data_IF_487912812576
#
_entry.id   IF_487912812576
#
_cell.length_a   1.000
_cell.length_b   1.000
_cell.length_c   1.000
_cell.angle_alpha   90.00
_cell.angle_beta   90.00
_cell.angle_gamma   90.00
#
_symmetry.space_group_name_H-M   'P 1'
#
loop_
_entity.id
_entity.type
_entity.pdbx_description
1 polymer ?
#
# COMPACT_ATOMS: atom_id res chain seq x y z
N UNK A 1 32.51 -18.49 -8.37
CA UNK A 1 32.13 -17.83 -6.81
C UNK A 1 31.13 -16.91 -6.72
N UNK A 2 30.32 -17.10 -6.30
CA UNK A 2 28.66 -16.75 -6.51
C UNK A 2 28.36 -15.88 -5.16
N UNK A 3 28.58 -14.82 -5.83
CA UNK A 3 28.20 -13.27 -5.16
C UNK A 3 26.52 -13.49 -4.92
N UNK A 4 26.06 -13.70 -3.73
CA UNK A 4 25.22 -13.28 -2.72
C UNK A 4 24.24 -12.46 -3.35
N UNK A 5 23.17 -13.07 -3.58
CA UNK A 5 21.59 -13.02 -3.78
C UNK A 5 20.59 -12.75 -2.96
N UNK A 6 21.27 -12.72 -1.54
CA UNK A 6 20.40 -13.09 -0.06
C UNK A 6 20.19 -11.60 -0.01
N UNK A 7 20.99 -10.58 -0.05
CA UNK A 7 20.16 -9.01 0.29
C UNK A 7 18.89 -8.50 -0.36
N UNK A 8 18.75 -9.06 -2.02
CA UNK A 8 17.59 -8.63 -3.11
C UNK A 8 16.84 -9.23 -2.62
N UNK A 9 16.81 -10.44 -2.22
CA UNK A 9 15.42 -11.33 -1.21
C UNK A 9 14.88 -10.54 -0.08
N UNK A 10 15.98 -10.36 0.60
CA UNK A 10 15.31 -9.61 2.40
C UNK A 10 14.89 -8.37 1.49
N UNK A 11 15.39 -7.32 0.73
CA UNK A 11 14.97 -6.09 0.25
C UNK A 11 13.46 -6.08 -0.34
N UNK A 12 13.64 -7.18 -1.27
CA UNK A 12 12.19 -7.26 -1.57
C UNK A 12 10.87 -7.74 -0.93
N UNK A 13 11.41 -8.15 0.36
CA UNK A 13 10.53 -8.72 1.48
C UNK A 13 10.21 -7.47 2.27
N UNK A 14 10.99 -6.74 2.64
CA UNK A 14 10.99 -5.28 3.15
C UNK A 14 10.09 -4.64 2.39
N UNK A 15 10.33 -4.21 1.17
CA UNK A 15 9.43 -3.19 0.49
C UNK A 15 8.31 -3.95 0.34
N UNK A 16 7.83 -5.10 0.06
CA UNK A 16 6.36 -5.39 0.04
C UNK A 16 5.64 -5.86 1.31
N UNK A 17 6.87 -5.43 2.35
CA UNK A 17 6.24 -5.10 3.54
C UNK A 17 6.05 -3.30 3.65
N UNK A 18 6.57 -2.61 3.06
CA UNK A 18 6.22 -0.97 3.36
C UNK A 18 5.50 -0.48 2.25
N UNK A 19 5.32 -1.13 1.43
CA UNK A 19 3.89 -1.12 0.14
C UNK A 19 2.98 -1.68 0.38
N UNK A 20 2.75 -2.64 1.38
CA UNK A 20 1.49 -2.91 2.20
C UNK A 20 0.25 -2.00 2.36
N UNK A 21 0.81 -1.12 2.94
CA UNK A 21 -0.49 0.06 3.51
C UNK A 21 -0.15 1.44 2.74
N UNK A 22 -0.68 1.88 2.10
CA UNK A 22 -0.53 3.57 2.06
C UNK A 22 -1.59 4.52 2.19
N UNK A 23 -1.47 5.69 2.72
CA UNK A 23 -2.00 6.75 3.43
C UNK A 23 -2.68 7.65 1.77
N UNK A 24 -3.84 7.48 2.08
CA UNK A 24 -4.50 7.97 0.85
C UNK A 24 -5.47 8.86 1.41
N UNK A 25 -6.21 9.89 0.43
CA UNK A 25 -6.59 11.12 1.08
C UNK A 25 -8.07 10.96 0.39
N UNK A 26 -9.03 10.58 1.47
CA UNK A 26 -10.33 10.62 0.55
C UNK A 26 -10.87 12.13 -0.14
N UNK A 27 -11.15 12.20 -1.13
CA UNK A 27 -11.16 13.29 -1.90
C UNK A 27 -12.89 13.62 -1.44
N UNK A 28 -13.36 12.99 -1.04
CA UNK A 28 -15.23 13.62 -0.53
C UNK A 28 -14.87 14.33 0.68
N UNK A 29 -14.21 13.36 1.50
CA UNK A 29 -14.62 14.09 3.15
C UNK A 29 -12.91 14.51 3.48
N UNK A 30 -12.10 14.84 2.80
CA UNK A 30 -10.70 15.08 2.77
C UNK A 30 -9.62 14.81 4.28
N UNK A 31 -10.30 13.50 5.12
CA UNK A 31 -9.32 12.68 5.90
C UNK A 31 -8.43 11.91 5.37
N UNK A 32 -7.60 11.69 5.85
CA UNK A 32 -6.14 10.66 5.24
C UNK A 32 -6.83 9.33 6.00
N UNK A 33 -6.87 7.98 5.16
CA UNK A 33 -7.02 6.60 5.70
C UNK A 33 -6.10 5.72 5.33
N UNK A 34 -5.22 5.12 6.16
CA UNK A 34 -4.21 4.15 5.56
C UNK A 34 -5.16 2.96 4.95
N UNK A 35 -4.93 2.35 4.00
CA UNK A 35 -5.32 1.32 2.86
C UNK A 35 -4.67 0.32 2.11
N UNK A 36 -4.58 -0.66 1.85
CA UNK A 36 -4.02 -1.99 2.25
C UNK A 36 -3.77 -2.52 0.18
N UNK A 37 -2.79 -2.01 0.11
CA UNK A 37 -2.86 -1.67 -1.56
C UNK A 37 -2.32 -3.61 -2.08
N UNK A 38 -2.74 -4.22 -1.71
CA UNK A 38 -3.21 -5.52 -2.26
C UNK A 38 -4.58 -5.43 -2.41
N UNK A 39 -5.35 -5.11 -1.69
CA UNK A 39 -6.75 -4.76 -2.66
C UNK A 39 -7.30 -3.16 -3.20
N UNK A 40 -7.99 -4.31 -4.19
CA UNK A 40 -7.68 -3.33 -5.39
C UNK A 40 -8.94 -2.66 -5.47
N UNK A 41 -9.99 -2.70 -4.36
CA UNK A 41 -10.49 -1.22 -4.10
C UNK A 41 -10.51 -0.96 -2.88
N UNK A 42 -10.24 0.46 -2.23
CA UNK A 42 -10.13 0.96 -1.13
C UNK A 42 -11.84 1.68 -0.89
N UNK A 43 -12.47 1.69 0.39
CA UNK A 43 -13.51 2.64 0.36
C UNK A 43 -13.43 3.13 1.63
N UNK A 44 -13.78 5.02 1.74
CA UNK A 44 -13.60 5.52 2.59
C UNK A 44 -14.45 5.13 3.63
N UNK A 45 -14.17 4.47 4.97
CA UNK A 45 -15.01 4.03 5.99
C UNK A 45 -15.87 5.03 6.59
N UNK A 46 -15.59 6.34 6.14
CA UNK A 46 -16.63 7.68 6.42
C UNK A 46 -17.99 7.83 6.10
N UNK A 47 -17.40 7.76 4.53
CA UNK A 47 -18.74 8.65 3.37
C UNK A 47 -18.47 7.38 2.22
N UNK A 48 -17.74 5.92 2.36
CA UNK A 48 -17.95 4.49 1.78
C UNK A 48 -17.86 4.99 -0.05
N UNK A 49 -17.51 6.44 -0.12
CA UNK A 49 -16.37 6.80 -1.23
C UNK A 49 -15.51 5.63 -1.96
N UNK A 50 -15.51 5.45 -2.98
CA UNK A 50 -14.88 4.10 -3.96
C UNK A 50 -13.11 5.39 -4.31
N UNK A 51 -11.88 4.66 -3.89
CA UNK A 51 -10.92 4.96 -3.64
C UNK A 51 -9.87 4.33 -4.59
N UNK A 52 -9.82 4.86 -5.90
CA UNK A 52 -8.49 3.83 -6.22
C UNK A 52 -7.82 3.66 -6.46
N UNK A 53 -6.94 2.77 -5.51
CA UNK A 53 -5.37 2.79 -5.59
C UNK A 53 -5.39 1.96 -7.21
N UNK A 54 -4.02 3.02 -7.74
CA UNK A 54 -3.78 2.87 -9.27
C UNK A 54 -2.49 1.68 -8.89
#
# INVERSE_FOLDING_TARGET
>A
MGIEIKGMKDLEKALKKATRYIEIHCINCGKIYEVDLKKSKAKCPKCKTEMKIS
#
